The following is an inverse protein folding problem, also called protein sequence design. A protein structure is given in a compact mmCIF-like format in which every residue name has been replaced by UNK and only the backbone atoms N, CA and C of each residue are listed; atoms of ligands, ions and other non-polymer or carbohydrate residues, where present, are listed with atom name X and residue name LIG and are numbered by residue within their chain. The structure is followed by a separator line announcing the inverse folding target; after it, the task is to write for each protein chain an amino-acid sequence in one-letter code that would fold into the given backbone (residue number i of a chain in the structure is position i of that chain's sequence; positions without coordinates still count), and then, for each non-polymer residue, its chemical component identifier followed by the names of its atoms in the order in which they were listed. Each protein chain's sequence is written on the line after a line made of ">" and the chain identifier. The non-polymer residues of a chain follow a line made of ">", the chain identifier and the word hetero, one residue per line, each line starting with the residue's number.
data_IF_161122846789
#
_entry.id   IF_161122846789
#
_cell.length_a   1.000
_cell.length_b   1.000
_cell.length_c   1.000
_cell.angle_alpha   90.00
_cell.angle_beta   90.00
_cell.angle_gamma   90.00
#
_symmetry.space_group_name_H-M   'P 1'
#
loop_
_entity.id
_entity.type
_entity.pdbx_description
1 polymer ?
#
# COMPACT_ATOMS: atom_id res chain seq x y z
N UNK A 1 26.19 -19.30 7.76
CA UNK A 1 24.56 -18.80 7.41
C UNK A 1 23.65 -20.03 7.16
N UNK A 2 22.83 -19.68 8.42
CA UNK A 2 21.95 -21.29 8.36
C UNK A 2 20.67 -21.15 7.40
N UNK A 3 20.42 -22.11 6.82
CA UNK A 3 19.80 -22.28 5.77
C UNK A 3 17.84 -21.97 6.55
N UNK A 4 17.26 -21.12 5.18
CA UNK A 4 16.08 -20.21 5.68
C UNK A 4 14.64 -21.81 6.45
N UNK A 5 14.20 -21.84 6.92
CA UNK A 5 13.70 -22.53 7.51
C UNK A 5 12.35 -23.16 6.08
N UNK A 6 11.95 -24.32 5.50
CA UNK A 6 11.26 -24.84 4.95
C UNK A 6 9.68 -24.08 5.33
N UNK A 7 9.28 -23.72 4.03
CA UNK A 7 7.94 -22.72 3.28
C UNK A 7 6.91 -24.09 4.48
N UNK A 8 6.07 -23.73 5.57
CA UNK A 8 5.07 -23.97 6.02
C UNK A 8 4.17 -24.58 5.22
N UNK A 9 3.66 -26.29 5.37
CA UNK A 9 2.36 -26.75 4.42
C UNK A 9 1.39 -25.57 4.31
N UNK A 10 0.56 -25.00 5.54
CA UNK A 10 -0.62 -24.28 5.31
C UNK A 10 -0.13 -23.22 4.69
N UNK A 11 1.20 -22.72 4.33
CA UNK A 11 1.19 -21.60 3.45
C UNK A 11 1.74 -21.84 1.97
N UNK A 12 1.66 -23.01 1.56
CA UNK A 12 2.05 -23.71 0.27
C UNK A 12 0.00 -23.98 0.05
N UNK A 13 -1.03 -24.87 1.13
CA UNK A 13 -1.84 -25.27 0.70
C UNK A 13 -2.81 -23.43 0.34
N UNK A 14 -2.50 -22.48 1.09
CA UNK A 14 -3.02 -21.22 0.50
C UNK A 14 -2.65 -20.79 -0.52
N UNK A 15 -1.14 -21.11 -1.06
CA UNK A 15 -0.89 -20.92 -2.34
C UNK A 15 -1.61 -21.43 -3.20
N UNK A 16 -1.29 -22.81 -3.22
CA UNK A 16 -2.27 -23.45 -3.93
C UNK A 16 -3.99 -22.92 -4.52
N UNK A 17 -4.42 -22.53 -3.20
CA UNK A 17 -5.86 -21.67 -3.34
C UNK A 17 -6.27 -20.78 -4.03
N UNK A 18 -4.88 -19.69 -3.92
CA UNK A 18 -5.00 -18.64 -4.25
C UNK A 18 -4.80 -18.74 -5.82
N UNK A 19 -3.88 -19.42 -6.42
CA UNK A 19 -3.51 -19.69 -7.51
C UNK A 19 -5.18 -20.46 -8.59
N UNK A 20 -5.90 -21.20 -8.29
CA UNK A 20 -7.27 -21.79 -8.31
C UNK A 20 -8.12 -20.86 -8.23
N UNK A 21 -8.49 -20.13 -6.92
CA UNK A 21 -8.86 -18.17 -7.09
C UNK A 21 -8.56 -18.27 -8.57
N UNK A 22 -7.31 -17.42 -8.62
CA UNK A 22 -6.80 -16.85 -10.04
C UNK A 22 -7.50 -17.17 -11.29
N UNK A 23 -7.88 -18.66 -11.19
CA UNK A 23 -7.88 -19.53 -12.73
C UNK A 23 -9.87 -19.02 -12.99
N UNK A 24 -10.34 -18.23 -11.82
CA UNK A 24 -11.92 -18.25 -12.05
C UNK A 24 -12.39 -16.62 -12.40
N UNK A 25 -11.46 -16.13 -12.29
CA UNK A 25 -12.24 -14.35 -12.10
C UNK A 25 -11.09 -13.21 -13.47
N UNK A 26 -11.63 -13.22 -14.50
CA UNK A 26 -11.33 -12.32 -15.52
C UNK A 26 -10.59 -10.73 -15.05
N UNK A 27 -10.48 -10.22 -13.78
CA UNK A 27 -10.04 -9.38 -13.04
C UNK A 27 -9.47 -9.42 -12.00
N UNK A 28 -8.06 -9.21 -12.16
CA UNK A 28 -6.90 -10.10 -11.59
C UNK A 28 -6.20 -8.73 -10.94
N UNK A 29 -6.35 -7.52 -10.53
CA UNK A 29 -5.57 -6.05 -9.91
C UNK A 29 -5.17 -6.71 -8.57
N UNK A 30 -6.32 -7.19 -8.23
CA UNK A 30 -6.36 -7.28 -6.81
C UNK A 30 -5.62 -8.61 -6.32
N UNK A 31 -5.53 -9.71 -7.01
CA UNK A 31 -4.76 -10.58 -6.75
C UNK A 31 -3.55 -10.43 -6.99
N UNK A 32 -2.60 -9.89 -7.81
CA UNK A 32 -1.23 -9.00 -8.22
C UNK A 32 -1.04 -8.58 -7.28
N UNK A 33 -1.56 -7.55 -6.31
CA UNK A 33 -1.54 -6.92 -5.10
C UNK A 33 -1.16 -7.66 -4.22
N UNK A 34 -1.77 -8.95 -3.98
CA UNK A 34 -2.21 -9.83 -2.56
C UNK A 34 -0.29 -10.32 -3.43
N UNK A 35 -0.27 -10.99 -4.26
CA UNK A 35 1.01 -11.58 -4.53
C UNK A 35 2.43 -10.65 -4.47
N UNK A 36 2.10 -9.58 -4.76
CA UNK A 36 3.21 -8.11 -4.43
C UNK A 36 3.79 -8.44 -2.81
N UNK A 37 2.58 -8.15 -1.90
CA UNK A 37 2.24 -7.98 -0.51
C UNK A 37 2.83 -9.13 -0.34
N UNK A 38 2.65 -10.33 -0.82
CA UNK A 38 3.51 -11.69 -0.01
C UNK A 38 5.18 -12.03 -0.88
N UNK A 39 4.62 -11.84 -1.66
CA UNK A 39 6.99 -12.05 -1.84
C UNK A 39 7.22 -10.00 -1.62
N UNK A 40 7.02 -9.54 -1.11
CA UNK A 40 7.46 -8.43 -0.78
C UNK A 40 7.68 -8.91 0.71
N UNK A 41 6.81 -9.38 1.13
CA UNK A 41 7.13 -9.80 3.13
C UNK A 41 8.20 -10.97 3.03
N UNK A 42 7.94 -11.89 2.13
CA UNK A 42 8.89 -13.01 2.55
C UNK A 42 10.46 -12.99 1.63
N UNK A 43 10.30 -11.55 1.12
CA UNK A 43 12.07 -11.17 0.44
C UNK A 43 12.69 -10.45 2.21
N UNK A 44 11.84 -9.88 2.86
CA UNK A 44 11.70 -8.92 3.87
C UNK A 44 12.25 -10.10 5.05
N UNK A 45 11.52 -11.15 5.08
CA UNK A 45 11.81 -12.12 5.91
C UNK A 45 12.97 -12.75 5.46
N UNK A 46 13.57 -12.55 4.31
CA UNK A 46 14.96 -13.31 3.83
C UNK A 46 14.42 -14.55 3.22
N UNK A 47 13.42 -15.22 3.14
CA UNK A 47 12.56 -16.50 2.76
C UNK A 47 12.60 -16.86 1.24
N UNK A 48 12.60 -15.16 0.82
CA UNK A 48 12.72 -15.26 -1.24
C UNK A 48 13.96 -14.16 -1.48
N UNK A 49 14.62 -14.81 -2.27
CA UNK A 49 16.07 -14.11 -2.71
C UNK A 49 15.52 -12.75 -3.37
N UNK A 50 16.08 -11.56 -3.44
CA UNK A 50 15.69 -10.41 -4.24
C UNK A 50 15.13 -10.20 -6.00
N UNK A 51 16.01 -11.05 -6.53
CA UNK A 51 15.35 -11.28 -8.01
C UNK A 51 13.63 -11.39 -7.93
N UNK A 52 13.17 -11.93 -6.67
CA UNK A 52 11.76 -11.96 -7.52
C UNK A 52 10.98 -10.59 -7.03
N UNK A 53 12.02 -9.88 -6.92
CA UNK A 53 10.96 -8.27 -6.99
C UNK A 53 10.90 -7.70 -8.65
N UNK A 54 12.22 -8.14 -8.74
CA UNK A 54 12.31 -8.10 -10.80
C UNK A 54 11.24 -8.72 -11.33
N UNK A 55 11.14 -9.86 -11.03
CA UNK A 55 9.79 -10.80 -11.86
C UNK A 55 8.41 -10.09 -11.49
N UNK A 56 8.58 -9.48 -10.41
CA UNK A 56 7.08 -8.45 -10.07
C UNK A 56 7.13 -7.60 -11.32
N UNK A 57 7.68 -6.66 -11.51
CA UNK A 57 8.16 -5.11 -12.18
C UNK A 57 7.69 -5.91 -13.37
N UNK A 58 8.22 -7.21 -14.00
CA UNK A 58 8.28 -7.54 -15.87
C UNK A 58 6.83 -7.77 -15.45
N UNK A 59 6.16 -8.80 -14.62
CA UNK A 59 4.04 -9.13 -14.22
C UNK A 59 3.44 -7.70 -14.23
N UNK A 60 3.68 -6.47 -14.04
CA UNK A 60 3.21 -5.31 -13.98
C UNK A 60 3.35 -4.41 -15.80
N UNK A 61 4.14 -4.64 -16.27
CA UNK A 61 4.33 -4.06 -17.14
C UNK A 61 3.39 -4.73 -18.42
N UNK A 62 3.18 -6.24 -18.53
CA UNK A 62 1.98 -6.72 -19.66
C UNK A 62 0.91 -6.26 -19.27
N UNK A 63 0.31 -5.19 -18.00
CA UNK A 63 -1.16 -5.52 -17.76
C UNK A 63 -1.81 -3.76 -18.18
N UNK A 64 -2.61 -4.15 -17.96
CA UNK A 64 -3.83 -2.65 -18.57
C UNK A 64 -3.11 -1.64 -17.17
N UNK A 65 -3.19 -0.95 -17.75
CA UNK A 65 -2.87 0.50 -16.74
C UNK A 65 -3.86 0.97 -16.27
N UNK A 66 -5.17 0.52 -15.68
CA UNK A 66 -5.90 0.53 -15.45
C UNK A 66 -6.41 0.20 -13.36
N UNK A 67 -6.19 0.73 -12.74
CA UNK A 67 -5.61 0.44 -11.31
C UNK A 67 -6.77 0.89 -10.93
N UNK A 68 -8.14 -0.33 -10.84
CA UNK A 68 -9.10 0.44 -10.04
C UNK A 68 -9.64 -0.74 -8.56
N UNK A 69 -9.36 0.00 -7.57
CA UNK A 69 -9.75 -0.67 -6.72
C UNK A 69 -11.35 -0.93 -6.05
N UNK A 70 -11.68 -2.62 -6.47
CA UNK A 70 -13.34 -3.47 -6.06
C UNK A 70 -13.56 -2.98 -4.76
N UNK A 71 -14.70 -2.46 -4.60
CA UNK A 71 -15.46 -2.30 -2.92
C UNK A 71 -16.87 -1.97 -3.52
N UNK A 72 -17.42 -2.59 -2.76
CA UNK A 72 -19.08 -2.80 -2.82
C UNK A 72 -19.82 -1.13 -2.04
N UNK A 73 -19.23 -0.74 -0.86
CA UNK A 73 -19.40 0.18 -0.37
C UNK A 73 -18.51 0.42 0.66
N UNK A 74 -17.31 1.76 0.96
CA UNK A 74 -16.42 2.00 1.35
C UNK A 74 -16.99 2.36 2.85
N UNK A 75 -18.21 3.14 3.20
CA UNK A 75 -18.66 3.71 4.30
C UNK A 75 -19.39 2.13 5.16
N UNK A 76 -19.41 1.41 4.94
CA UNK A 76 -20.10 -0.19 5.70
C UNK A 76 -18.91 -0.79 6.06
N UNK A 77 -17.72 -0.52 5.77
CA UNK A 77 -16.50 -0.84 6.50
C UNK A 77 -15.67 -0.51 7.76
N UNK A 78 -15.73 -1.76 8.74
CA UNK A 78 -15.16 -1.32 9.91
C UNK A 78 -13.70 0.00 9.63
N UNK A 79 -13.90 0.69 10.41
CA UNK A 79 -12.44 1.65 10.46
C UNK A 79 -12.00 1.98 11.70
N UNK A 80 -10.57 1.10 11.23
CA UNK A 80 -9.47 0.59 12.44
C UNK A 80 -9.45 2.40 13.53
N UNK A 81 -9.49 2.16 15.00
CA UNK A 81 -9.71 3.11 15.91
C UNK A 81 -8.21 3.69 15.79
N UNK A 82 -7.31 4.78 15.02
CA UNK A 82 -6.06 4.89 15.09
C UNK A 82 -6.07 6.53 15.27
N UNK A 83 -5.42 7.22 16.61
CA UNK A 83 -4.81 7.85 16.84
C UNK A 83 -3.78 8.63 16.17
N UNK A 84 -4.08 8.60 14.57
CA UNK A 84 -2.94 9.34 13.61
C UNK A 84 -2.48 10.76 14.07
N UNK A 85 -2.96 11.78 15.20
CA UNK A 85 -2.41 13.00 15.17
C UNK A 85 -1.72 13.04 16.11
N UNK A 86 -1.72 12.15 17.29
CA UNK A 86 -0.25 11.72 18.18
C UNK A 86 1.05 11.01 17.55
N UNK A 87 0.84 10.80 16.37
CA UNK A 87 1.58 10.00 15.75
C UNK A 87 2.32 10.32 14.62
N UNK A 88 1.68 11.42 13.73
CA UNK A 88 2.45 11.36 12.47
C UNK A 88 3.54 12.03 12.82
N UNK A 89 3.65 12.90 13.46
CA UNK A 89 5.59 13.42 13.90
C UNK A 89 6.64 12.18 13.93
N UNK A 90 5.84 11.19 14.32
CA UNK A 90 6.85 9.99 14.51
C UNK A 90 7.09 9.12 13.79
N UNK A 91 5.76 8.84 12.69
CA UNK A 91 5.63 7.91 11.33
C UNK A 91 5.89 8.64 10.45
N UNK A 92 6.07 9.91 10.00
CA UNK A 92 6.20 11.02 9.00
C UNK A 92 5.49 10.96 7.93
N UNK A 93 3.87 10.52 8.28
CA UNK A 93 2.43 10.59 7.63
C UNK A 93 3.24 9.49 6.61
N UNK A 94 4.04 8.39 6.99
CA UNK A 94 3.87 7.20 5.89
C UNK A 94 3.02 6.57 4.85
N UNK A 95 2.24 6.26 5.76
CA UNK A 95 0.89 5.30 5.07
C UNK A 95 0.96 6.30 4.19
N UNK A 96 0.34 7.65 3.91
CA UNK A 96 0.27 8.50 2.99
C UNK A 96 1.31 8.93 2.12
N UNK A 97 2.25 8.08 2.41
CA UNK A 97 3.56 7.77 1.00
C UNK A 97 3.10 6.81 0.10
N UNK A 98 1.93 5.76 0.89
CA UNK A 98 1.86 4.81 0.02
C UNK A 98 1.44 4.60 -1.50
N UNK A 99 1.22 4.15 -2.67
CA UNK A 99 0.47 3.69 -3.71
C UNK A 99 -1.23 3.64 -3.57
N UNK A 100 -1.87 4.25 -3.75
CA UNK A 100 -3.32 4.14 -3.48
C UNK A 100 -4.01 4.37 -4.67
N UNK A 101 -4.82 2.80 -5.03
CA UNK A 101 -5.68 2.52 -6.04
C UNK A 101 -7.22 3.10 -5.51
N UNK A 102 -7.61 4.55 -6.07
CA UNK A 102 -9.02 4.43 -5.98
C UNK A 102 -10.11 3.27 -6.47
N UNK A 103 -10.93 3.10 -5.89
CA UNK A 103 -12.44 2.62 -6.12
C UNK A 103 -13.37 3.60 -6.66
N UNK A 104 -14.45 2.80 -7.85
CA UNK A 104 -15.57 4.21 -7.99
C UNK A 104 -16.40 4.73 -6.83
N UNK A 105 -16.60 4.20 -6.14
CA UNK A 105 -16.76 5.29 -5.27
C UNK A 105 -16.06 6.55 -4.70
N UNK A 106 -14.95 5.93 -4.56
CA UNK A 106 -13.42 7.28 -4.39
C UNK A 106 -13.60 8.03 -5.28
N UNK A 107 -13.83 7.67 -6.63
CA UNK A 107 -14.31 9.08 -8.25
C UNK A 107 -15.44 9.61 -7.71
N UNK A 108 -15.96 9.00 -7.30
CA UNK A 108 -17.96 9.77 -6.87
C UNK A 108 -17.73 11.06 -5.58
N UNK A 109 -16.98 10.24 -4.87
CA UNK A 109 -16.52 11.31 -4.20
C UNK A 109 -15.97 12.57 -4.23
N UNK A 110 -15.41 12.64 -5.40
CA UNK A 110 -14.56 13.74 -6.27
C UNK A 110 -12.85 13.66 -5.23
N UNK A 111 -12.36 12.42 -5.32
CA UNK A 111 -11.17 11.98 -4.75
C UNK A 111 -10.29 12.62 -5.92
N UNK A 112 -9.17 13.40 -5.99
CA UNK A 112 -8.25 13.50 -7.04
C UNK A 112 -7.09 12.15 -7.75
N UNK A 113 -7.61 11.84 -9.26
CA UNK A 113 -6.45 10.87 -9.56
C UNK A 113 -5.55 11.43 -10.59
N UNK A 114 -4.88 10.49 -10.62
CA UNK A 114 -3.60 11.01 -12.07
C UNK A 114 -4.06 10.45 -13.17
N UNK A 115 -4.16 11.39 -14.43
CA UNK A 115 -4.79 10.89 -15.85
C UNK A 115 -3.91 9.94 -16.38
N UNK A 116 -2.32 10.40 -16.35
CA UNK A 116 -1.13 9.51 -16.52
C UNK A 116 -1.52 7.97 -15.91
N UNK A 117 -1.99 7.47 -14.20
CA UNK A 117 -2.01 6.27 -14.05
C UNK A 117 -3.54 6.34 -13.38
N UNK A 118 -4.46 5.97 -14.41
CA UNK A 118 -5.84 5.92 -13.98
C UNK A 118 -6.05 5.31 -12.72
N UNK A 119 -6.75 5.97 -11.65
CA UNK A 119 -8.02 5.86 -10.73
C UNK A 119 -6.68 5.68 -9.53
N UNK A 120 -5.15 6.51 -9.79
CA UNK A 120 -4.23 6.16 -8.92
C UNK A 120 -4.35 7.44 -7.94
N UNK A 121 -4.01 7.95 -6.76
CA UNK A 121 -4.49 9.22 -5.80
C UNK A 121 -2.87 9.58 -6.23
N UNK A 122 -2.82 10.73 -6.37
CA UNK A 122 -1.96 11.44 -6.79
C UNK A 122 -0.69 11.81 -5.66
N UNK A 123 0.39 11.92 -5.78
CA UNK A 123 1.11 12.39 -4.42
C UNK A 123 2.43 13.17 -5.16
N UNK A 124 2.65 14.41 -4.23
CA UNK A 124 3.86 15.33 -4.81
C UNK A 124 4.82 14.78 -5.02
N UNK A 125 5.60 15.07 -6.14
CA UNK A 125 6.73 14.61 -6.90
C UNK A 125 8.21 14.57 -5.39
N UNK A 126 8.24 15.89 -4.68
CA UNK A 126 8.71 16.51 -4.46
C UNK A 126 9.02 15.59 -2.26
N UNK A 127 7.65 15.68 -1.65
CA UNK A 127 7.26 15.56 -0.35
C UNK A 127 6.73 13.90 -0.46
N UNK A 128 6.61 13.30 -1.85
CA UNK A 128 6.26 11.81 -1.51
C UNK A 128 4.90 11.49 -0.98
N UNK A 129 4.53 12.81 -0.11
CA UNK A 129 2.58 12.50 0.27
C UNK A 129 1.88 12.38 -0.53
N UNK A 130 0.92 11.86 -0.61
CA UNK A 130 -0.70 12.27 -0.97
C UNK A 130 -0.95 13.58 -1.42
N UNK A 131 -1.67 13.87 -2.00
CA UNK A 131 -1.81 15.51 -2.57
C UNK A 131 -3.56 16.01 -1.36
N UNK A 132 -3.79 15.22 -0.80
CA UNK A 132 -4.60 15.60 0.27
C UNK A 132 -4.24 15.79 1.63
N UNK A 133 -3.02 15.82 1.91
CA UNK A 133 -2.73 16.45 2.74
C UNK A 133 -2.35 17.94 2.76
N UNK A 134 -2.12 18.08 3.93
CA UNK A 134 -1.78 19.72 4.08
C UNK A 134 -0.77 20.26 4.80
N UNK A 135 -0.28 21.28 4.86
CA UNK A 135 0.77 22.30 5.58
C UNK A 135 1.48 21.36 6.99
N UNK A 136 0.36 21.38 7.51
CA UNK A 136 0.60 20.69 8.93
C UNK A 136 0.52 19.33 8.53
N UNK A 137 0.26 18.50 7.96
CA UNK A 137 0.54 17.45 7.91
C UNK A 137 -0.86 16.21 8.04
N UNK A 138 -2.56 17.24 8.37
CA UNK A 138 -3.97 16.44 8.40
C UNK A 138 -4.08 16.04 7.11
N UNK A 139 -4.93 15.31 7.03
CA UNK A 139 -5.53 14.69 6.07
C UNK A 139 -6.87 15.45 6.09
N UNK A 140 -7.10 16.15 4.62
CA UNK A 140 -7.93 17.16 4.63
C UNK A 140 -9.43 16.68 3.96
N UNK A 141 -9.09 15.42 3.24
CA UNK A 141 -10.56 14.53 2.77
C UNK A 141 -10.72 12.81 4.24
N UNK A 142 -10.48 13.38 5.91
CA UNK A 142 -10.25 12.44 6.93
C UNK A 142 -11.58 11.33 6.60
N UNK A 143 -12.57 12.15 6.41
CA UNK A 143 -14.10 11.14 6.63
C UNK A 143 -14.35 10.68 5.08
N UNK A 144 -13.60 11.25 3.78
CA UNK A 144 -14.02 10.84 2.60
C UNK A 144 -12.55 9.67 2.04
N UNK A 145 -12.00 9.20 3.01
CA UNK A 145 -10.41 8.59 2.44
C UNK A 145 -10.79 7.20 1.78
N UNK A 146 -10.00 7.19 1.23
CA UNK A 146 -10.02 6.27 -0.22
C UNK A 146 -10.40 5.14 0.53
N UNK A 147 -11.05 4.06 -0.03
CA UNK A 147 -11.80 2.89 0.46
C UNK A 147 -10.63 2.00 0.72
N UNK A 148 -9.13 2.13 0.19
CA UNK A 148 -8.15 1.53 1.24
C UNK A 148 -7.45 2.24 2.34
N UNK A 149 -7.47 3.56 2.29
CA UNK A 149 -6.84 4.52 3.38
C UNK A 149 -7.94 4.28 4.67
N UNK A 150 -9.18 3.74 4.19
CA UNK A 150 -10.36 3.89 5.61
C UNK A 150 -10.54 2.67 6.36
N UNK A 151 -9.99 1.66 5.54
CA UNK A 151 -9.80 0.25 6.42
C UNK A 151 -8.49 -0.27 6.83
N UNK A 152 -7.14 0.66 6.49
CA UNK A 152 -5.85 0.52 6.18
C UNK A 152 -5.87 0.74 7.85
N UNK A 153 -5.16 -0.47 8.31
CA UNK A 153 -4.45 -0.42 9.73
C UNK A 153 -2.87 -0.39 10.01
N UNK A 154 -2.61 0.65 10.56
CA UNK A 154 -1.04 0.91 10.30
C UNK A 154 -0.34 -0.26 11.85
N UNK A 155 -1.05 -0.88 12.65
CA UNK A 155 -0.26 -1.53 13.57
C UNK A 155 0.97 -2.50 13.41
N UNK A 156 0.21 -3.49 12.89
CA UNK A 156 0.97 -4.41 12.59
C UNK A 156 1.88 -4.39 11.04
N UNK A 157 1.79 -3.28 10.55
CA UNK A 157 2.41 -2.90 9.34
C UNK A 157 4.04 -2.42 9.24
N UNK A 158 4.99 -3.67 9.23
CA UNK A 158 6.93 -3.40 9.54
C UNK A 158 6.81 -2.37 8.24
N UNK A 159 6.48 -1.82 7.38
CA UNK A 159 6.58 -0.59 6.66
C UNK A 159 6.68 0.48 7.62
N UNK A 160 6.04 0.88 8.40
CA UNK A 160 5.71 1.99 9.05
C UNK A 160 6.41 1.61 10.87
N UNK A 161 6.30 0.46 11.27
CA UNK A 161 6.29 0.60 12.57
C UNK A 161 7.37 -0.46 12.89
N UNK A 162 8.45 -0.57 13.52
CA UNK A 162 8.70 -1.93 14.00
C UNK A 162 8.54 -2.23 15.22
N UNK A 163 8.01 -0.63 15.97
CA UNK A 163 6.83 -1.59 17.63
C UNK A 163 5.97 -0.19 17.49
N UNK A 164 4.45 -0.55 17.28
CA UNK A 164 4.05 0.51 17.35
C UNK A 164 3.66 0.45 18.96
N UNK A 165 3.48 0.28 19.87
CA UNK A 165 3.02 0.63 21.56
C UNK A 165 4.18 1.11 22.06
N UNK A 166 5.84 0.85 21.54
CA UNK A 166 6.85 1.48 21.92
C UNK A 166 6.29 3.12 21.20
N UNK A 167 6.33 2.98 19.85
CA UNK A 167 6.16 4.21 19.50
C UNK A 167 7.70 4.17 18.34
N UNK A 168 8.14 2.91 18.03
CA UNK A 168 8.68 3.02 17.56
C UNK A 168 9.10 2.96 15.69
N UNK A 169 9.18 3.98 14.99
CA UNK A 169 8.72 3.80 13.77
C UNK A 169 9.62 2.91 13.33
N UNK A 170 9.38 2.22 11.58
CA UNK A 170 10.46 1.85 10.84
C UNK A 170 11.14 2.52 10.42
N UNK A 171 12.44 2.47 9.84
CA UNK A 171 13.40 3.80 9.01
C UNK A 171 12.81 4.21 7.62
N UNK A 172 13.15 5.05 7.45
CA UNK A 172 12.12 5.64 6.06
C UNK A 172 12.66 5.03 5.33
N UNK A 173 12.52 4.03 3.57
CA UNK A 173 13.18 3.65 2.74
C UNK A 173 13.05 4.88 1.99
N UNK A 174 14.34 4.68 1.28
CA UNK A 174 15.18 5.65 0.44
C UNK A 174 14.30 6.37 -1.01
N UNK A 175 13.08 5.19 -1.37
CA UNK A 175 12.03 5.60 -2.35
C UNK A 175 11.33 6.72 -1.65
N UNK A 176 11.49 6.53 -0.56
CA UNK A 176 9.99 7.84 -0.27
C UNK A 176 10.74 8.88 1.00
N UNK A 177 11.89 9.19 0.74
CA UNK A 177 12.10 10.15 1.41
C UNK A 177 12.29 11.51 0.67
N UNK A 178 11.90 12.54 0.98
CA UNK A 178 11.46 14.17 0.22
C UNK A 178 12.79 14.06 -0.50
N UNK A 179 12.45 14.76 -1.70
CA UNK A 179 13.80 15.13 -2.77
C UNK A 179 13.29 16.87 -2.70
N UNK A 180 14.60 17.39 -2.36
CA UNK A 180 14.69 19.50 -2.25
C UNK A 180 13.98 19.38 -3.42
N UNK A 181 12.68 21.06 -3.31
CA UNK A 181 12.22 21.44 -4.82
C UNK A 181 13.29 22.26 -5.13
N UNK A 182 13.94 22.38 -6.45
CA UNK A 182 14.81 23.10 -7.13
C UNK A 182 14.41 24.62 -6.74
N UNK A 183 14.93 25.63 -6.38
CA UNK A 183 15.07 26.76 -5.69
C UNK A 183 14.49 27.56 -7.25
N UNK A 184 13.41 28.78 -7.30
CA UNK A 184 12.91 28.88 -8.65
C UNK A 184 14.02 30.24 -8.81
#
# INVERSE_FOLDING_TARGET
>A
MEKPPPISPDLVEELETLVKILELRPDHADIARKLEWLVDALVIRGQLPKVFLQRIDKIKADRSPVRLTVVDNKYLKDVPDIDCASRLHLCEARCCRFEVALSAQDIQDDIPFELQRPYMLPRDPYTKKCVCMDAAGACTIYEKRPASCRVYDCRGDPRVWIDFEARIPAPMPEKLTPVPKPEQ
#
